data_IF_735362924994
#
_entry.id   IF_735362924994
#
_cell.length_a   1.000
_cell.length_b   1.000
_cell.length_c   1.000
_cell.angle_alpha   90.00
_cell.angle_beta   90.00
_cell.angle_gamma   90.00
#
_symmetry.space_group_name_H-M   'P 1'
#
loop_
_entity.id
_entity.type
_entity.pdbx_description
1 polymer ?
#
# COMPACT_ATOMS: atom_id res chain seq x y z
N UNK A 1 -20.73 -6.58 -25.66
CA UNK A 1 -21.14 -6.26 -24.68
C UNK A 1 -21.34 -6.60 -23.44
N UNK A 2 -21.91 -8.18 -23.37
CA UNK A 2 -22.47 -8.41 -22.03
C UNK A 2 -21.25 -8.94 -20.78
N UNK A 3 -20.17 -9.17 -21.01
CA UNK A 3 -18.66 -9.00 -20.40
C UNK A 3 -18.09 -7.88 -19.63
N UNK A 4 -18.65 -6.44 -20.35
CA UNK A 4 -18.51 -4.85 -19.55
C UNK A 4 -19.89 -4.92 -18.87
N UNK A 5 -21.31 -5.29 -18.78
CA UNK A 5 -22.22 -5.74 -18.31
C UNK A 5 -21.61 -6.26 -16.85
N UNK A 6 -21.24 -7.27 -16.57
CA UNK A 6 -21.14 -8.07 -16.02
C UNK A 6 -19.80 -7.27 -14.47
N UNK A 7 -18.99 -7.09 -15.45
CA UNK A 7 -17.80 -6.41 -14.81
C UNK A 7 -18.48 -5.11 -14.23
N UNK A 8 -18.96 -4.15 -14.64
CA UNK A 8 -19.55 -3.22 -13.96
C UNK A 8 -20.98 -3.35 -12.80
N UNK A 9 -21.53 -4.49 -12.95
CA UNK A 9 -21.70 -4.96 -11.40
C UNK A 9 -20.91 -5.63 -10.46
N UNK A 10 -19.84 -6.20 -11.02
CA UNK A 10 -18.81 -6.85 -9.66
C UNK A 10 -18.42 -5.72 -9.23
N UNK A 11 -18.00 -4.63 -9.71
CA UNK A 11 -17.31 -3.10 -9.57
C UNK A 11 -18.01 -2.46 -8.17
N UNK A 12 -19.95 -2.39 -8.89
CA UNK A 12 -21.01 -2.17 -7.80
C UNK A 12 -21.35 -2.73 -7.10
N UNK A 13 -21.02 -4.10 -6.92
CA UNK A 13 -21.24 -5.10 -6.00
C UNK A 13 -21.34 -4.16 -4.10
N UNK A 14 -22.39 -3.66 -3.93
CA UNK A 14 -22.71 -3.29 -2.64
C UNK A 14 -23.15 -4.38 -1.89
N UNK A 15 -22.58 -4.89 -0.73
CA UNK A 15 -22.85 -5.78 0.55
C UNK A 15 -23.95 -5.08 1.20
N UNK A 16 -25.28 -5.59 0.85
CA UNK A 16 -26.52 -5.04 1.90
C UNK A 16 -26.30 -5.37 3.29
N UNK A 17 -25.36 -6.39 3.93
CA UNK A 17 -25.04 -6.65 5.22
C UNK A 17 -23.35 -6.56 5.76
N UNK A 18 -23.40 -5.93 7.06
CA UNK A 18 -22.19 -5.32 7.40
C UNK A 18 -21.42 -7.18 7.69
N UNK A 19 -22.21 -8.26 8.16
CA UNK A 19 -21.75 -9.77 7.90
C UNK A 19 -20.73 -9.97 6.85
N UNK A 20 -21.78 -9.91 5.62
CA UNK A 20 -21.58 -9.97 4.30
C UNK A 20 -20.22 -10.10 4.14
N UNK A 21 -19.68 -8.17 4.21
CA UNK A 21 -19.06 -7.25 3.78
C UNK A 21 -17.58 -7.68 4.51
N UNK A 22 -17.95 -8.01 6.14
CA UNK A 22 -17.13 -8.70 6.14
C UNK A 22 -16.66 -9.48 5.93
N UNK A 23 -17.52 -10.62 5.79
CA UNK A 23 -16.76 -12.24 5.14
C UNK A 23 -15.88 -12.05 3.93
N UNK A 24 -16.94 -11.61 3.02
CA UNK A 24 -15.89 -10.89 1.45
C UNK A 24 -14.67 -10.31 1.72
N UNK A 25 -14.39 -9.34 2.38
CA UNK A 25 -12.94 -8.56 2.72
C UNK A 25 -12.15 -10.00 3.75
N UNK A 26 -12.34 -10.23 4.44
CA UNK A 26 -11.72 -11.07 5.41
C UNK A 26 -11.18 -12.19 4.19
N UNK A 27 -12.32 -12.59 3.73
CA UNK A 27 -11.66 -13.87 2.08
C UNK A 27 -10.80 -13.61 1.40
N UNK A 28 -10.89 -12.24 0.72
CA UNK A 28 -10.05 -11.46 -0.51
C UNK A 28 -8.65 -11.37 0.60
N UNK A 29 -8.50 -10.75 1.90
CA UNK A 29 -7.49 -10.64 2.17
C UNK A 29 -6.86 -11.74 2.35
N UNK A 30 -7.08 -12.69 2.89
CA UNK A 30 -6.84 -14.09 2.69
C UNK A 30 -6.18 -14.53 1.41
N UNK A 31 -6.80 -14.40 0.62
CA UNK A 31 -5.97 -14.96 -0.84
C UNK A 31 -5.43 -13.90 -1.42
N UNK A 32 -5.48 -12.53 -0.73
CA UNK A 32 -4.17 -11.88 -0.59
C UNK A 32 -2.95 -12.11 0.00
N UNK A 33 -2.61 -12.75 0.94
CA UNK A 33 -1.70 -13.17 1.81
C UNK A 33 -1.18 -14.37 1.21
N UNK A 34 -2.15 -15.41 0.90
CA UNK A 34 -2.05 -16.84 0.01
C UNK A 34 -1.01 -16.25 -1.32
N UNK A 35 -1.27 -15.14 -2.06
CA UNK A 35 -0.46 -14.73 -2.94
C UNK A 35 0.86 -14.04 -3.20
N UNK A 36 0.66 -13.13 -1.88
CA UNK A 36 1.95 -12.98 -1.31
C UNK A 36 3.17 -14.09 -0.85
N UNK A 37 2.40 -15.56 -0.35
CA UNK A 37 3.32 -16.32 0.08
C UNK A 37 3.94 -16.99 -1.18
N UNK A 38 2.82 -17.39 -2.35
CA UNK A 38 3.33 -17.60 -3.21
C UNK A 38 4.41 -16.82 -3.86
N UNK A 39 3.91 -15.67 -4.13
CA UNK A 39 5.04 -14.74 -4.30
C UNK A 39 6.59 -14.94 -3.74
N UNK A 40 6.23 -15.15 -2.55
CA UNK A 40 7.89 -15.02 -2.01
C UNK A 40 8.18 -16.48 -2.27
N UNK A 41 7.89 -17.71 -2.15
CA UNK A 41 8.05 -19.00 -2.50
C UNK A 41 8.42 -19.38 -4.03
N UNK A 42 7.70 -18.34 -5.06
CA UNK A 42 8.56 -18.36 -6.07
C UNK A 42 9.80 -17.64 -6.37
N UNK A 43 10.33 -16.45 -5.56
CA UNK A 43 11.34 -15.81 -5.42
C UNK A 43 12.47 -16.41 -5.11
N UNK A 44 12.13 -17.38 -3.75
CA UNK A 44 12.93 -17.91 -3.18
C UNK A 44 13.43 -19.50 -4.00
N UNK A 45 12.22 -19.83 -5.28
CA UNK A 45 12.54 -20.82 -5.68
C UNK A 45 13.64 -20.33 -6.80
N UNK A 46 12.89 -19.35 -7.81
CA UNK A 46 14.28 -18.98 -8.32
C UNK A 46 15.20 -18.46 -8.08
N UNK A 47 15.27 -17.88 -7.08
CA UNK A 47 16.49 -17.13 -6.83
C UNK A 47 17.50 -18.09 -5.45
N UNK A 48 16.89 -19.11 -4.86
CA UNK A 48 17.25 -19.96 -3.55
C UNK A 48 18.20 -18.83 -2.28
N UNK A 49 18.55 -19.48 -1.49
CA UNK A 49 18.89 -18.72 -0.23
C UNK A 49 20.07 -17.73 -0.98
N UNK A 50 19.98 -17.09 -1.44
CA UNK A 50 21.19 -16.27 -2.34
C UNK A 50 21.12 -14.82 -1.78
N UNK A 51 22.47 -14.45 -1.77
CA UNK A 51 22.50 -13.04 -1.16
C UNK A 51 21.58 -11.69 -2.06
N UNK A 52 20.96 -12.34 -3.25
CA UNK A 52 20.07 -11.45 -4.29
C UNK A 52 19.02 -11.37 -3.21
N UNK A 53 18.37 -12.37 -2.71
CA UNK A 53 17.08 -12.56 -2.33
C UNK A 53 17.01 -11.32 -0.92
N UNK A 54 17.94 -11.41 -0.40
CA UNK A 54 18.81 -10.85 0.94
C UNK A 54 18.51 -9.63 0.43
N UNK A 55 18.98 -9.22 -0.43
CA UNK A 55 19.24 -8.02 -0.86
C UNK A 55 17.55 -7.13 -1.70
N UNK A 56 17.29 -7.98 -2.00
CA UNK A 56 15.84 -7.21 -2.46
C UNK A 56 14.69 -7.14 -1.38
N UNK A 57 14.89 -8.29 -0.06
CA UNK A 57 14.13 -7.97 0.68
C UNK A 57 14.37 -6.77 1.90
N UNK A 58 15.49 -6.80 1.77
CA UNK A 58 16.56 -5.57 2.48
C UNK A 58 16.04 -4.32 2.05
N UNK A 59 15.96 -3.89 0.26
CA UNK A 59 15.58 -2.87 0.37
C UNK A 59 14.05 -1.98 0.66
N UNK A 60 12.78 -3.39 0.94
CA UNK A 60 11.92 -3.17 0.83
C UNK A 60 11.58 -2.42 2.06
N UNK A 61 12.41 -3.25 3.33
CA UNK A 61 12.29 -3.03 4.43
C UNK A 61 11.81 -1.34 5.23
N UNK A 62 12.90 -0.28 4.62
CA UNK A 62 12.37 0.90 5.01
C UNK A 62 11.06 2.22 4.60
N UNK A 63 10.66 1.41 2.64
CA UNK A 63 9.95 1.86 1.96
C UNK A 63 8.85 1.62 2.72
N UNK A 64 8.76 0.13 3.47
CA UNK A 64 7.33 -0.38 4.39
C UNK A 64 7.29 -0.09 5.58
N UNK A 65 7.98 0.61 6.33
CA UNK A 65 8.24 0.88 7.50
C UNK A 65 7.63 2.72 7.26
N UNK A 66 8.40 2.84 6.63
CA UNK A 66 7.51 4.53 6.23
C UNK A 66 5.80 4.41 5.60
N UNK A 67 5.67 3.30 5.09
CA UNK A 67 4.27 3.33 5.05
C UNK A 67 3.59 2.40 6.29
N UNK A 68 3.93 1.89 6.72
CA UNK A 68 3.21 1.22 8.14
C UNK A 68 2.74 2.21 8.93
N UNK A 69 3.94 3.27 9.43
CA UNK A 69 3.79 4.15 10.20
C UNK A 69 2.63 5.31 9.64
N UNK A 70 3.06 5.86 8.49
CA UNK A 70 2.05 7.37 8.02
C UNK A 70 0.49 6.81 7.89
N UNK A 71 0.51 5.34 6.96
CA UNK A 71 -0.58 5.76 5.69
C UNK A 71 -1.81 4.18 6.93
N UNK A 72 -1.10 3.40 7.62
CA UNK A 72 -1.98 2.15 8.27
C UNK A 72 -1.73 2.94 9.54
N UNK A 73 -0.55 2.98 10.39
CA UNK A 73 -0.77 4.01 11.37
C UNK A 73 -1.95 4.87 11.35
N UNK A 74 -1.41 6.24 11.28
CA UNK A 74 -1.91 7.60 11.34
C UNK A 74 -2.96 7.94 10.95
N UNK A 75 -3.12 7.72 9.62
CA UNK A 75 -4.27 8.15 9.10
C UNK A 75 -5.49 6.93 8.32
N UNK A 76 -5.11 6.23 8.46
CA UNK A 76 -6.19 5.51 8.20
C UNK A 76 -7.24 4.82 9.46
N UNK A 77 -7.49 4.82 10.61
CA UNK A 77 -7.78 5.16 11.24
C UNK A 77 -9.17 6.10 11.63
N UNK A 78 -8.90 7.38 11.65
CA UNK A 78 -9.42 8.75 11.73
C UNK A 78 -10.15 9.03 10.14
N UNK A 79 -9.00 8.64 9.07
CA UNK A 79 -9.85 9.19 7.58
C UNK A 79 -11.39 9.13 7.63
N UNK A 80 -11.67 7.69 7.76
CA UNK A 80 -12.64 7.16 7.15
C UNK A 80 -14.13 7.91 7.85
N UNK A 81 -14.33 7.76 9.23
CA UNK A 81 -14.75 8.51 10.39
C UNK A 81 -15.28 10.22 9.93
N UNK A 82 -13.89 10.56 10.12
CA UNK A 82 -14.21 12.06 9.35
C UNK A 82 -14.58 12.47 8.13
N UNK A 83 -13.96 11.59 7.35
CA UNK A 83 -14.56 11.72 5.87
C UNK A 83 -16.29 11.69 5.41
N UNK A 84 -16.85 10.99 6.52
CA UNK A 84 -18.03 10.03 6.65
C UNK A 84 -19.03 11.25 7.36
N UNK A 85 -18.27 12.00 8.20
CA UNK A 85 -18.88 12.90 8.98
C UNK A 85 -19.10 14.45 7.93
N UNK A 86 -17.98 14.50 7.26
CA UNK A 86 -18.67 15.67 6.02
C UNK A 86 -18.98 15.45 5.48
N UNK A 87 -19.16 14.14 4.58
CA UNK A 87 -20.18 14.01 3.94
C UNK A 87 -21.69 13.39 4.17
N UNK A 88 -21.62 13.44 5.38
CA UNK A 88 -23.15 13.98 5.92
C UNK A 88 -23.70 15.01 5.73
N UNK A 89 -22.97 16.48 6.18
CA UNK A 89 -23.25 17.40 6.63
C UNK A 89 -23.19 18.03 4.89
N UNK A 90 -21.99 17.84 4.46
CA UNK A 90 -21.79 19.16 3.19
C UNK A 90 -20.55 17.81 2.11
N UNK A 91 -21.34 17.27 0.90
CA UNK A 91 -20.31 16.84 0.13
C UNK A 91 -18.80 17.66 -0.68
N UNK A 92 -19.45 18.53 -0.49
CA UNK A 92 -18.23 19.52 -0.96
C UNK A 92 -17.41 19.68 -0.01
N UNK A 93 -17.56 19.57 1.27
CA UNK A 93 -16.44 20.07 2.19
C UNK A 93 -16.14 18.59 3.06
N UNK A 94 -16.45 17.14 2.06
CA UNK A 94 -15.49 16.04 2.31
C UNK A 94 -14.87 15.86 1.15
N UNK A 95 -14.86 16.38 0.34
CA UNK A 95 -14.09 16.13 -0.96
C UNK A 95 -12.89 17.35 -0.93
N UNK A 96 -13.07 18.44 -0.13
CA UNK A 96 -11.98 19.26 0.19
C UNK A 96 -11.19 18.44 0.98
N UNK A 97 -11.95 18.04 1.97
CA UNK A 97 -10.63 17.61 3.11
C UNK A 97 -9.97 16.42 2.66
N UNK A 98 -10.60 15.42 1.93
CA UNK A 98 -9.89 14.05 0.80
C UNK A 98 -9.17 14.40 0.16
N UNK A 99 -9.05 15.84 -0.19
CA UNK A 99 -8.01 16.60 -1.71
C UNK A 99 -6.69 17.00 -0.60
N UNK A 100 -7.38 17.44 0.66
CA UNK A 100 -6.25 18.32 1.59
C UNK A 100 -5.25 16.78 2.47
N UNK A 101 -6.03 15.84 2.55
CA UNK A 101 -5.86 14.95 2.95
C UNK A 101 -4.65 14.04 1.77
N UNK A 102 -4.80 14.19 0.58
CA UNK A 102 -3.95 13.57 -0.40
C UNK A 102 -2.83 14.60 -0.36
N UNK A 103 -3.05 15.83 -0.85
CA UNK A 103 -1.74 16.54 -1.06
C UNK A 103 -0.73 16.56 0.42
N UNK A 104 -1.85 16.73 1.40
CA UNK A 104 -0.74 16.59 2.99
C UNK A 104 -0.05 15.09 2.89
N UNK A 105 -0.35 13.99 2.67
CA UNK A 105 -0.28 12.74 2.93
C UNK A 105 0.88 12.66 1.27
N UNK A 106 0.94 13.19 0.45
CA UNK A 106 1.68 13.06 -0.77
C UNK A 106 3.36 14.10 -0.29
N UNK A 107 3.33 15.16 0.44
CA UNK A 107 4.13 16.03 0.59
C UNK A 107 4.87 15.56 1.80
N UNK A 108 4.45 14.80 2.66
CA UNK A 108 4.89 14.24 3.94
C UNK A 108 5.62 13.11 3.48
N UNK A 109 5.32 11.91 2.20
CA UNK A 109 5.74 11.14 2.16
C UNK A 109 6.72 11.51 1.07
N UNK A 110 6.66 12.54 0.66
CA UNK A 110 7.80 13.08 -0.50
C UNK A 110 8.70 13.31 0.37
N UNK A 111 8.77 14.44 1.16
CA UNK A 111 9.95 14.79 2.52
C UNK A 111 10.55 13.52 2.76
N UNK A 112 9.80 12.52 3.30
CA UNK A 112 10.51 11.19 4.26
C UNK A 112 11.52 10.72 2.66
N UNK A 113 10.34 10.53 1.52
CA UNK A 113 11.26 9.87 0.34
C UNK A 113 12.52 10.63 0.01
N UNK A 114 12.49 12.28 -0.49
CA UNK A 114 13.95 12.77 -0.36
C UNK A 114 14.93 12.38 0.31
N UNK A 115 14.57 12.48 1.67
CA UNK A 115 15.67 12.54 3.25
C UNK A 115 15.89 11.13 3.20
N UNK A 116 15.30 9.66 2.82
CA UNK A 116 15.67 8.68 2.79
C UNK A 116 16.62 8.28 1.61
N UNK A 117 16.35 8.94 0.15
CA UNK A 117 17.36 9.14 -0.81
C UNK A 117 18.40 9.47 -0.46
N UNK A 118 18.39 10.92 0.31
CA UNK A 118 19.53 11.60 0.88
C UNK A 118 20.81 11.02 1.46
N UNK A 119 19.66 10.03 2.35
CA UNK A 119 20.11 9.51 3.78
C UNK A 119 21.10 7.99 3.88
N UNK A 120 19.86 7.15 2.59
CA UNK A 120 20.02 6.21 2.27
C UNK A 120 21.74 5.07 2.97
N UNK A 121 22.42 6.04 2.26
CA UNK A 121 24.04 5.27 2.61
C UNK A 121 24.32 5.70 3.56
N UNK A 122 24.40 6.74 4.76
CA UNK A 122 24.63 6.31 5.79
C UNK A 122 23.71 6.02 6.77
N UNK A 123 22.82 5.83 6.60
CA UNK A 123 21.29 4.82 7.25
C UNK A 123 21.34 3.45 7.16
N UNK A 124 21.68 2.99 6.22
CA UNK A 124 22.12 1.55 5.26
C UNK A 124 22.91 0.66 5.54
N UNK A 125 24.00 1.60 5.52
CA UNK A 125 25.60 1.10 5.89
C UNK A 125 25.55 0.57 7.69
N UNK A 126 25.09 1.27 8.29
CA UNK A 126 24.80 1.73 9.62
C UNK A 126 23.98 0.50 10.42
N UNK A 127 22.50 0.32 9.79
CA UNK A 127 22.39 -0.69 9.88
C UNK A 127 22.62 -2.39 9.32
N UNK A 128 22.73 -2.77 8.47
CA UNK A 128 22.98 -3.97 7.38
C UNK A 128 24.67 -3.77 7.16
N UNK A 129 24.97 -4.48 8.39
CA UNK A 129 26.43 -5.05 9.26
C UNK A 129 26.49 -6.58 8.74
N UNK A 130 26.19 -7.12 7.92
CA UNK A 130 26.45 -8.57 7.63
C UNK A 130 26.32 -8.13 6.10
N UNK A 131 26.19 -7.41 5.36
CA UNK A 131 26.23 -7.23 4.10
C UNK A 131 27.72 -6.65 3.21
N UNK A 132 28.23 -7.58 2.45
CA UNK A 132 29.59 -6.81 1.67
C UNK A 132 29.27 -5.46 0.91
N UNK A 133 30.37 -5.07 0.57
CA UNK A 133 29.99 -3.65 -0.05
C UNK A 133 29.20 -3.69 -1.68
N UNK A 134 29.40 -4.77 -2.15
CA UNK A 134 28.54 -4.74 -3.22
C UNK A 134 27.30 -4.82 -3.26
N UNK A 135 26.65 -5.91 -2.25
CA UNK A 135 25.31 -6.44 -1.79
C UNK A 135 24.88 -4.98 -1.18
N UNK A 136 25.78 -3.87 -0.51
CA UNK A 136 25.00 -2.86 0.44
C UNK A 136 24.76 -1.66 -0.81
N UNK A 137 25.61 -1.65 -1.28
CA UNK A 137 25.39 -0.13 -3.04
C UNK A 137 23.97 -0.90 -3.92
N UNK A 138 23.69 -2.04 -3.48
CA UNK A 138 22.68 -2.91 -4.36
C UNK A 138 21.46 -2.47 -3.92
N UNK A 139 21.54 -2.29 -2.42
CA UNK A 139 20.35 -2.24 -1.04
C UNK A 139 20.04 -0.86 -0.94
N UNK A 140 21.00 0.21 -1.22
CA UNK A 140 20.71 1.48 -1.19
C UNK A 140 20.38 1.96 -2.62
N UNK A 141 20.56 0.96 -4.02
CA UNK A 141 20.19 1.72 -5.03
C UNK A 141 18.87 1.55 -5.37
N UNK A 142 18.47 0.19 -4.88
CA UNK A 142 17.11 -0.37 -4.86
C UNK A 142 15.98 0.08 -3.64
N UNK A 143 16.55 0.72 -2.93
CA UNK A 143 16.15 1.03 -1.79
C UNK A 143 15.37 2.95 -2.40
N UNK A 144 16.25 3.37 -2.74
CA UNK A 144 15.98 4.57 -3.59
C UNK A 144 14.70 4.73 -4.45
N UNK A 145 15.21 3.87 -5.32
CA UNK A 145 13.84 3.06 -6.16
C UNK A 145 12.59 3.07 -5.76
N UNK A 146 12.34 2.12 -4.62
CA UNK A 146 11.26 1.87 -4.02
C UNK A 146 10.59 3.05 -3.35
N UNK A 147 11.40 3.69 -2.51
CA UNK A 147 10.93 5.17 -2.27
C UNK A 147 9.66 5.62 -3.15
N UNK A 148 9.44 5.14 -4.20
CA UNK A 148 8.36 6.12 -4.94
C UNK A 148 7.08 4.72 -4.44
N UNK A 149 6.99 3.45 -3.28
CA UNK A 149 6.01 2.63 -3.58
C UNK A 149 5.39 3.14 -2.38
N UNK A 150 5.65 3.78 -1.16
CA UNK A 150 4.66 4.53 -0.10
C UNK A 150 3.89 5.43 -0.61
N UNK A 151 4.40 6.02 -1.53
CA UNK A 151 4.03 7.43 -2.61
C UNK A 151 2.55 6.81 -2.93
N UNK A 152 2.41 6.39 -3.68
CA UNK A 152 1.35 5.16 -4.41
C UNK A 152 0.81 4.60 -3.50
N UNK A 153 0.97 3.71 -2.50
CA UNK A 153 0.30 2.96 -1.77
C UNK A 153 -0.64 4.17 -0.78
N UNK A 154 0.24 5.01 -0.53
CA UNK A 154 -0.11 6.17 0.75
C UNK A 154 -1.60 6.90 -0.33
N UNK A 155 -1.56 7.24 -1.44
CA UNK A 155 -2.56 8.03 -2.00
C UNK A 155 -3.76 6.87 -2.48
N UNK A 156 -3.77 5.85 -3.25
CA UNK A 156 -3.99 4.64 -3.46
C UNK A 156 -5.04 3.94 -1.93
N UNK A 157 -4.68 4.44 -0.76
CA UNK A 157 -5.22 4.13 0.59
C UNK A 157 -6.18 5.05 1.20
N UNK A 158 -5.90 6.76 0.67
CA UNK A 158 -6.93 7.54 0.92
C UNK A 158 -7.89 7.21 -0.19
N UNK A 159 -8.05 6.74 -1.25
CA UNK A 159 -8.99 6.58 -2.91
C UNK A 159 -9.84 5.47 -1.91
N UNK A 160 -8.88 4.04 -1.59
CA UNK A 160 -9.66 2.98 -1.07
C UNK A 160 -10.59 3.47 0.54
N UNK A 161 -10.06 4.52 0.85
CA UNK A 161 -10.88 5.28 2.46
C UNK A 161 -11.86 5.60 1.94
N UNK A 162 -12.03 6.58 0.70
CA UNK A 162 -12.92 6.97 -0.11
C UNK A 162 -14.33 5.85 -0.68
N UNK A 163 -13.75 4.85 -0.92
CA UNK A 163 -14.36 3.98 -2.05
C UNK A 163 -15.04 3.09 -0.32
N UNK A 164 -14.65 2.74 0.21
CA UNK A 164 -15.65 2.33 1.87
C UNK A 164 -16.14 2.96 2.03
N UNK A 165 -15.97 4.32 2.30
CA UNK A 165 -17.37 5.26 2.81
C UNK A 165 -18.51 5.10 1.86
N UNK A 166 -18.45 5.30 0.53
CA UNK A 166 -19.79 4.25 -0.35
C UNK A 166 -19.82 3.19 -0.71
N UNK A 167 -19.40 2.15 0.68
CA UNK A 167 -19.64 0.68 0.76
C UNK A 167 -18.96 -0.04 -0.75
N UNK A 168 -18.01 0.38 -1.48
CA UNK A 168 -17.55 0.09 -2.21
C UNK A 168 -16.14 -1.37 -1.87
N UNK A 169 -16.33 -1.72 -1.46
CA UNK A 169 -15.36 -2.47 -0.42
C UNK A 169 -14.53 -3.63 -1.81
N UNK A 170 -15.58 -4.12 -2.35
CA UNK A 170 -14.94 -4.89 -3.69
C UNK A 170 -13.70 -4.19 -4.42
N UNK A 171 -13.89 -3.44 -5.13
CA UNK A 171 -12.96 -2.30 -5.10
C UNK A 171 -11.62 -2.29 -4.68
N UNK A 172 -11.65 -1.85 -3.82
CA UNK A 172 -10.54 -1.49 -2.69
C UNK A 172 -10.09 -2.55 -2.22
N UNK A 173 -10.11 -4.19 -2.12
CA UNK A 173 -10.18 -5.10 -1.65
C UNK A 173 -8.94 -5.98 -3.00
N UNK A 174 -9.38 -5.23 -4.36
CA UNK A 174 -8.10 -5.83 -5.32
C UNK A 174 -6.91 -5.29 -5.67
N UNK A 175 -7.28 -4.06 -5.09
CA UNK A 175 -5.66 -3.29 -4.90
C UNK A 175 -4.69 -4.27 -4.16
N UNK A 176 -4.94 -5.02 -3.11
CA UNK A 176 -3.60 -5.52 -2.43
C UNK A 176 -3.69 -6.62 -3.53
N UNK A 177 -4.33 -7.27 -4.06
CA UNK A 177 -4.32 -8.39 -5.39
C UNK A 177 -3.41 -8.06 -6.12
N UNK A 178 -3.56 -6.68 -6.72
CA UNK A 178 -3.04 -6.85 -7.97
C UNK A 178 -1.77 -6.34 -7.85
N UNK A 179 -1.33 -5.70 -6.27
CA UNK A 179 0.41 -5.70 -5.88
C UNK A 179 0.80 -6.85 -6.04
N UNK A 180 0.32 -7.63 -5.10
CA UNK A 180 0.85 -9.62 -5.01
C UNK A 180 1.10 -10.17 -6.27
N UNK A 181 0.47 -9.84 -7.56
CA UNK A 181 0.35 -9.88 -9.13
C UNK A 181 1.63 -9.98 -9.55
N UNK A 182 1.70 -8.47 -9.72
CA UNK A 182 2.84 -7.41 -9.80
C UNK A 182 2.69 -6.00 -10.32
#
# INVERSE_FOLDING_TARGET
>A
MRIQASFKRVLHYKSETIFGAGLLMSALIFLGSLLGIVRNALLASHFGASHSLDVYYASFRLPDLIYNIFIIGAISAAFIPLFNEYLSKDKDKAWQFSNFIIIFIGFLLGIFGLLIIIFARPLLSKILVGFNQDNLESVILLTKIMMIQPLLLGISSIISGVLKSFRLFFVTTLAPLMYNLG
#
